data_IF_388164172096
#
_entry.id   IF_388164172096
#
_cell.length_a   1.000
_cell.length_b   1.000
_cell.length_c   1.000
_cell.angle_alpha   90.00
_cell.angle_beta   90.00
_cell.angle_gamma   90.00
#
_symmetry.space_group_name_H-M   'P 1'
#
loop_
_entity.id
_entity.type
_entity.pdbx_description
1 polymer ?
#
# COMPACT_ATOMS: atom_id res chain seq x y z
N UNK A 1 -10.10 13.49 26.59
CA UNK A 1 -11.12 12.49 26.00
C UNK A 1 -11.31 11.33 26.49
N UNK A 2 -12.40 10.61 27.16
CA UNK A 2 -12.45 9.84 28.69
C UNK A 2 -13.10 8.32 27.36
N UNK A 3 -13.18 8.04 25.99
CA UNK A 3 -12.98 7.06 25.37
C UNK A 3 -12.23 6.75 24.06
N UNK A 4 -11.13 6.25 24.15
CA UNK A 4 -10.42 6.28 22.81
C UNK A 4 -11.16 6.02 21.56
N UNK A 5 -10.71 6.35 20.59
CA UNK A 5 -11.25 6.95 18.95
C UNK A 5 -10.31 6.15 18.45
N UNK A 6 -10.91 4.83 17.46
CA UNK A 6 -10.23 4.17 16.23
C UNK A 6 -10.89 4.58 15.17
N UNK A 7 -9.70 4.98 14.61
CA UNK A 7 -10.15 5.31 12.92
C UNK A 7 -10.22 3.95 12.11
N UNK A 8 -11.63 3.81 11.78
CA UNK A 8 -11.55 2.76 11.01
C UNK A 8 -11.44 3.06 9.32
N UNK A 9 -11.35 4.00 9.12
CA UNK A 9 -11.07 4.48 7.66
C UNK A 9 -11.98 5.78 7.78
N UNK A 10 -10.85 6.80 7.05
CA UNK A 10 -10.95 8.08 6.95
C UNK A 10 -11.40 8.47 4.87
N UNK A 11 -11.39 9.71 4.25
CA UNK A 11 -10.55 10.29 3.67
C UNK A 11 -8.91 10.11 3.67
N UNK A 12 -8.36 10.60 4.15
CA UNK A 12 -7.36 10.75 4.67
C UNK A 12 -6.44 9.21 4.92
N UNK A 13 -6.72 8.60 5.70
CA UNK A 13 -6.04 7.34 6.66
C UNK A 13 -6.70 6.31 6.52
N UNK A 14 -6.19 5.16 6.48
CA UNK A 14 -6.65 3.96 7.08
C UNK A 14 -5.79 2.84 7.95
N UNK A 15 -5.77 3.88 8.75
CA UNK A 15 -4.68 2.64 9.85
C UNK A 15 -4.74 1.62 10.25
N UNK A 16 -6.20 1.17 10.57
CA UNK A 16 -6.17 -0.57 10.69
C UNK A 16 -5.81 -1.38 9.44
N UNK A 17 -5.85 -0.82 8.51
CA UNK A 17 -5.46 -1.86 7.05
C UNK A 17 -3.75 -1.67 7.47
N UNK A 18 -3.64 -0.19 7.04
CA UNK A 18 -1.99 -0.57 7.90
C UNK A 18 -1.51 -1.69 8.45
N UNK A 19 -1.73 -1.86 9.86
CA UNK A 19 -1.51 -2.49 10.89
C UNK A 19 -1.62 -4.15 10.23
N UNK A 20 -2.68 -4.19 9.40
CA UNK A 20 -2.82 -5.56 8.67
C UNK A 20 -2.05 -6.07 7.96
N UNK A 21 -1.48 -4.91 6.91
CA UNK A 21 -0.36 -5.03 6.12
C UNK A 21 1.02 -5.34 6.80
N UNK A 22 1.22 -4.73 7.63
CA UNK A 22 2.57 -4.56 8.72
C UNK A 22 2.61 -6.29 9.59
N UNK A 23 1.50 -6.64 9.90
CA UNK A 23 1.49 -7.67 10.50
C UNK A 23 1.64 -9.13 9.31
N UNK A 24 1.00 -8.60 8.05
CA UNK A 24 1.10 -9.40 7.04
C UNK A 24 3.00 -9.45 6.62
N UNK A 25 3.31 -8.36 5.99
CA UNK A 25 4.52 -8.35 6.02
C UNK A 25 5.40 -9.23 6.91
N UNK A 26 5.05 -9.33 8.18
CA UNK A 26 6.29 -9.95 9.19
C UNK A 26 6.11 -11.48 9.25
N UNK A 27 4.88 -11.69 8.83
CA UNK A 27 4.37 -13.59 9.00
C UNK A 27 5.46 -13.46 7.48
N UNK A 28 4.78 -13.21 6.58
CA UNK A 28 5.63 -13.73 5.44
C UNK A 28 7.51 -13.41 5.20
N UNK A 29 7.44 -12.26 5.30
CA UNK A 29 8.87 -12.12 5.06
C UNK A 29 9.93 -12.20 6.74
N UNK A 30 9.26 -12.31 7.76
CA UNK A 30 10.05 -12.70 9.01
C UNK A 30 10.94 -11.08 9.61
N UNK A 31 10.92 -10.08 8.94
CA UNK A 31 11.61 -8.87 9.29
C UNK A 31 10.51 -7.64 8.23
N UNK A 32 10.73 -6.56 9.39
CA UNK A 32 10.62 -5.17 8.22
C UNK A 32 12.07 -5.01 7.36
N UNK A 33 13.32 -4.92 8.09
CA UNK A 33 14.44 -4.38 8.15
C UNK A 33 15.06 -4.69 6.89
N UNK A 34 15.14 -4.02 5.50
CA UNK A 34 16.46 -4.15 4.39
C UNK A 34 14.45 -4.45 3.31
N UNK A 35 13.57 -4.39 3.83
CA UNK A 35 12.15 -4.28 2.11
C UNK A 35 11.95 -3.54 1.90
N UNK A 36 11.64 -3.41 0.29
CA UNK A 36 10.97 -2.78 -0.39
C UNK A 36 9.47 -2.82 -0.23
N UNK A 37 8.64 -1.67 -0.56
CA UNK A 37 7.32 -2.02 -0.62
C UNK A 37 7.46 -1.18 -2.67
N UNK A 38 6.70 -1.99 -3.28
CA UNK A 38 6.34 -0.81 -5.03
C UNK A 38 4.83 -1.09 -5.00
N UNK A 39 4.26 0.67 -4.04
CA UNK A 39 3.13 0.59 -4.15
C UNK A 39 2.54 1.00 -5.54
N UNK A 40 1.25 0.66 -6.51
CA UNK A 40 0.75 1.54 -7.83
C UNK A 40 -0.94 1.02 -7.35
N UNK A 41 -1.48 2.44 -7.90
CA UNK A 41 -2.56 2.50 -7.60
C UNK A 41 -2.78 4.05 -6.91
N UNK A 42 -4.51 3.75 -6.74
CA UNK A 42 -4.74 5.78 -6.23
C UNK A 42 -3.89 6.27 -4.63
N UNK A 43 -3.70 7.68 -5.25
CA UNK A 43 -2.96 7.97 -3.51
C UNK A 43 -4.10 8.85 -3.02
N UNK A 44 -4.63 7.84 -2.21
CA UNK A 44 -5.37 8.03 -0.98
C UNK A 44 -4.81 7.61 0.27
N UNK A 45 -5.89 7.26 1.25
CA UNK A 45 -6.18 6.98 2.84
C UNK A 45 -5.10 5.60 2.63
N UNK A 46 -5.09 4.56 2.09
CA UNK A 46 -3.97 3.30 1.86
C UNK A 46 -2.73 4.11 1.66
N UNK A 47 -2.38 4.72 0.24
CA UNK A 47 -1.34 4.76 0.04
C UNK A 47 0.02 6.19 1.43
N UNK A 48 -1.60 6.78 1.97
CA UNK A 48 -0.84 7.70 3.09
C UNK A 48 -0.56 7.17 4.07
N UNK A 49 -1.24 6.16 4.56
CA UNK A 49 -0.98 5.10 5.35
C UNK A 49 0.39 4.22 5.09
N UNK A 50 0.47 3.97 4.51
CA UNK A 50 1.57 3.33 4.06
C UNK A 50 3.09 3.89 4.03
N UNK A 51 3.38 5.48 3.39
CA UNK A 51 3.92 6.27 3.45
C UNK A 51 4.36 6.27 4.79
N UNK A 52 3.47 6.87 5.61
CA UNK A 52 3.71 6.98 6.81
C UNK A 52 4.39 6.13 7.85
N UNK A 53 3.70 4.36 7.67
CA UNK A 53 4.15 3.56 8.47
C UNK A 53 5.47 2.50 7.89
N UNK A 54 5.85 2.83 6.35
CA UNK A 54 7.17 2.48 6.06
C UNK A 54 8.17 3.36 6.57
N UNK A 55 8.02 4.98 6.24
CA UNK A 55 8.83 6.00 6.81
C UNK A 55 9.13 5.82 8.30
N UNK A 56 8.05 5.41 8.87
CA UNK A 56 8.61 4.76 10.72
C UNK A 56 9.07 4.01 10.88
N UNK A 57 8.88 2.25 10.07
CA UNK A 57 9.63 1.65 10.37
C UNK A 57 10.87 1.04 9.64
N UNK A 58 10.98 1.68 9.05
CA UNK A 58 12.70 1.79 8.11
C UNK A 58 12.22 0.75 6.86
N UNK A 59 11.36 1.00 6.40
CA UNK A 59 10.79 -0.05 5.05
C UNK A 59 11.12 1.24 3.68
N UNK A 60 11.84 0.88 2.67
CA UNK A 60 11.64 1.59 1.43
C UNK A 60 10.39 1.44 0.94
N UNK A 61 9.62 2.34 0.06
CA UNK A 61 8.77 2.53 -0.68
C UNK A 61 8.89 3.75 -1.48
N UNK A 62 8.56 2.63 -2.72
CA UNK A 62 8.21 3.60 -4.14
C UNK A 62 7.31 2.90 -4.40
N UNK A 63 6.52 4.41 -4.88
CA UNK A 63 5.26 4.76 -5.54
C UNK A 63 4.92 5.08 -6.93
N UNK A 64 4.62 4.11 -7.84
CA UNK A 64 4.26 4.40 -9.26
C UNK A 64 2.85 4.90 -9.04
N UNK A 65 3.09 6.29 -9.86
CA UNK A 65 2.13 7.28 -10.13
C UNK A 65 2.27 8.22 -11.34
N UNK A 66 1.39 8.34 -12.09
CA UNK A 66 1.51 9.13 -12.85
C UNK A 66 1.67 10.62 -12.33
N UNK A 67 2.60 11.71 -13.36
CA UNK A 67 2.92 12.56 -13.22
C UNK A 67 2.16 13.90 -12.49
N UNK A 68 0.76 13.48 -12.86
CA UNK A 68 -0.20 14.75 -12.41
C UNK A 68 -0.89 14.29 -11.71
N UNK A 69 -0.56 13.14 -10.88
CA UNK A 69 -1.24 13.31 -10.05
C UNK A 69 0.05 13.17 -8.40
N UNK A 70 -0.45 14.11 -7.46
CA UNK A 70 1.09 14.15 -6.58
C UNK A 70 0.29 13.72 -5.19
N UNK A 71 0.75 13.54 -4.18
CA UNK A 71 0.66 12.78 -2.72
C UNK A 71 -0.23 14.47 -2.17
N UNK A 72 -0.99 14.20 -1.01
CA UNK A 72 -0.92 14.85 0.02
C UNK A 72 0.34 15.49 0.48
N UNK A 73 0.94 16.80 0.41
CA UNK A 73 1.94 17.70 0.48
C UNK A 73 2.45 17.44 2.09
N UNK A 74 1.83 17.43 2.87
CA UNK A 74 1.66 17.34 4.54
C UNK A 74 2.04 15.91 5.07
N UNK A 75 1.34 15.25 4.33
CA UNK A 75 1.67 13.65 4.57
C UNK A 75 3.12 13.17 3.89
N UNK A 76 3.43 13.45 3.11
CA UNK A 76 4.25 13.27 2.14
C UNK A 76 5.72 14.17 2.92
N UNK A 77 5.48 15.22 3.33
CA UNK A 77 6.59 16.00 4.52
C UNK A 77 6.98 15.11 5.90
N UNK A 78 5.41 14.62 6.12
CA UNK A 78 5.64 14.28 7.78
C UNK A 78 6.62 12.54 7.36
N UNK A 79 6.27 11.80 6.04
CA UNK A 79 6.93 10.46 5.93
C UNK A 79 8.13 10.90 5.58
N UNK A 80 8.81 11.99 4.81
CA UNK A 80 10.08 12.17 4.43
C UNK A 80 10.92 12.73 6.10
N UNK A 81 10.02 13.41 6.80
CA UNK A 81 10.46 13.87 8.22
C UNK A 81 10.36 12.36 8.68
N UNK A 82 9.66 11.26 9.22
CA UNK A 82 10.30 10.11 9.74
C UNK A 82 11.50 9.09 9.29
N UNK A 83 11.26 9.44 7.69
CA UNK A 83 12.32 8.55 7.14
C UNK A 83 13.66 8.78 7.42
N UNK A 84 13.69 10.17 7.73
CA UNK A 84 15.25 10.90 8.19
C UNK A 84 15.58 9.78 9.65
N UNK A 85 14.86 10.03 10.21
CA UNK A 85 15.23 8.90 11.46
C UNK A 85 15.49 7.28 11.37
N UNK A 86 15.16 6.84 10.23
CA UNK A 86 14.94 5.20 10.26
C UNK A 86 15.57 4.71 8.83
N UNK A 87 16.56 5.77 8.01
CA UNK A 87 16.81 5.40 6.77
C UNK A 87 16.08 4.89 5.77
N UNK A 88 14.74 5.20 5.93
CA UNK A 88 13.91 4.66 4.70
C UNK A 88 13.92 5.65 3.47
N UNK A 89 13.70 5.10 2.32
CA UNK A 89 13.74 5.78 1.13
C UNK A 89 11.90 5.92 0.74
N UNK A 90 11.38 7.00 0.53
CA UNK A 90 9.95 7.13 0.39
C UNK A 90 9.93 7.90 -0.86
N UNK A 91 10.23 7.28 -2.53
CA UNK A 91 10.17 7.57 -3.50
C UNK A 91 8.90 7.84 -4.42
N UNK A 92 9.02 8.72 -5.13
CA UNK A 92 7.39 8.75 -6.42
C UNK A 92 8.46 8.66 -8.04
N UNK A 93 7.64 8.01 -8.55
CA UNK A 93 8.18 7.68 -9.78
C UNK A 93 7.59 7.39 -11.10
N UNK A 94 7.36 7.87 -11.99
CA UNK A 94 6.71 7.86 -13.35
C UNK A 94 6.69 6.28 -14.24
N UNK A 95 8.41 6.03 -13.81
CA UNK A 95 8.41 4.17 -13.75
C UNK A 95 8.18 3.46 -13.15
N UNK A 96 7.40 2.59 -13.64
CA UNK A 96 6.68 1.26 -12.72
C UNK A 96 7.99 0.28 -12.90
N UNK A 97 8.91 -0.02 -13.82
CA UNK A 97 9.65 -0.99 -13.67
C UNK A 97 10.84 -0.69 -12.65
N UNK A 98 11.40 0.54 -12.18
CA UNK A 98 11.95 1.14 -11.48
C UNK A 98 11.45 0.70 -9.99
N UNK A 99 10.04 1.10 -9.68
CA UNK A 99 9.29 1.42 -8.62
C UNK A 99 9.24 -0.30 -8.33
N UNK A 100 9.11 -1.09 -9.15
CA UNK A 100 8.95 -3.17 -8.88
C UNK A 100 10.12 -3.72 -8.57
N UNK A 101 11.83 -3.01 -9.27
CA UNK A 101 12.66 -3.22 -8.82
C UNK A 101 13.10 -3.16 -7.47
N UNK A 102 13.76 -4.66 -7.43
CA UNK A 102 13.70 -5.18 -6.23
C UNK A 102 12.61 -5.11 -4.56
N UNK A 103 11.70 -5.18 -5.03
CA UNK A 103 10.55 -4.55 -4.18
C UNK A 103 10.54 -6.03 -3.70
N UNK A 104 10.20 -6.55 -2.47
CA UNK A 104 9.81 -7.06 -1.74
C UNK A 104 8.17 -7.47 -1.42
N UNK A 105 7.83 -6.75 -1.84
CA UNK A 105 5.59 -6.29 -1.82
C UNK A 105 5.32 -5.31 -2.44
N UNK A 106 4.83 -5.87 -3.57
CA UNK A 106 4.33 -5.69 -4.61
C UNK A 106 2.58 -5.36 -4.23
N UNK A 107 2.11 -3.81 -4.14
CA UNK A 107 1.27 -3.67 -3.19
C UNK A 107 0.15 -2.80 -3.95
N UNK A 108 -1.30 -3.62 -4.54
CA UNK A 108 -1.89 -2.86 -5.41
C UNK A 108 -2.91 -2.17 -4.68
N UNK A 109 -3.27 -1.23 -5.72
CA UNK A 109 -4.90 0.03 -5.13
C UNK A 109 -5.81 -0.35 -6.58
N UNK A 110 -6.96 0.02 -5.91
CA UNK A 110 -8.11 0.78 -6.70
C UNK A 110 -7.84 1.52 -7.27
N UNK A 111 -7.68 1.78 -8.83
CA UNK A 111 -7.23 3.42 -9.23
C UNK A 111 -8.03 4.35 -8.87
N UNK A 112 -9.27 4.27 -8.26
CA UNK A 112 -10.41 5.37 -7.26
C UNK A 112 -10.72 5.38 -6.38
N UNK A 113 -11.53 5.77 -6.04
CA UNK A 113 -12.41 5.60 -4.62
C UNK A 113 -13.90 5.94 -4.56
N UNK A 114 -14.43 5.74 -3.15
CA UNK A 114 -15.91 6.54 -3.48
C UNK A 114 -15.61 7.73 -3.17
N UNK A 115 -16.53 8.19 -3.53
CA UNK A 115 -17.11 9.81 -3.50
C UNK A 115 -15.96 10.73 -4.53
N UNK A 116 -15.19 9.99 -5.61
CA UNK A 116 -15.26 10.79 -6.85
C UNK A 116 -16.25 10.86 -8.08
N UNK A 117 -16.20 12.08 -9.01
CA UNK A 117 -17.34 12.04 -9.62
C UNK A 117 -16.78 10.62 -11.09
N UNK A 118 -17.74 10.58 -11.72
CA UNK A 118 -17.64 9.45 -13.14
C UNK A 118 -16.13 9.55 -14.33
N UNK A 119 -16.14 11.54 -14.19
CA UNK A 119 -15.25 12.25 -14.91
C UNK A 119 -13.88 11.97 -13.80
N UNK A 120 -13.63 12.04 -12.57
CA UNK A 120 -12.49 11.65 -12.48
C UNK A 120 -11.94 10.35 -12.22
N UNK A 121 -13.09 9.49 -12.14
CA UNK A 121 -12.92 8.05 -12.42
C UNK A 121 -11.97 7.24 -13.48
N UNK A 122 -12.96 8.40 -14.46
CA UNK A 122 -12.32 8.10 -16.27
C UNK A 122 -11.00 8.17 -16.28
N UNK A 123 -10.91 9.52 -15.49
CA UNK A 123 -8.91 10.21 -16.10
C UNK A 123 -8.46 9.30 -14.98
N UNK A 124 -8.49 8.44 -13.99
CA UNK A 124 -8.08 7.80 -12.95
C UNK A 124 -7.96 6.39 -13.84
N UNK A 125 -8.50 6.09 -14.12
CA UNK A 125 -8.48 4.81 -14.74
C UNK A 125 -7.44 4.50 -15.97
N UNK A 126 -7.97 5.88 -16.95
CA UNK A 126 -6.53 6.11 -18.36
C UNK A 126 -5.17 6.01 -17.76
N UNK A 127 -4.94 6.87 -16.74
CA UNK A 127 -4.10 7.09 -15.78
C UNK A 127 -2.84 6.14 -15.42
N UNK A 128 -3.87 5.61 -14.69
CA UNK A 128 -3.18 4.77 -13.98
C UNK A 128 -3.41 3.03 -15.11
N UNK A 129 -3.37 2.72 -16.12
CA UNK A 129 -3.37 1.89 -16.70
C UNK A 129 -2.02 1.01 -17.11
N UNK A 130 -0.48 2.09 -17.13
CA UNK A 130 0.19 1.49 -17.32
C UNK A 130 0.74 1.27 -16.09
N UNK A 131 0.72 1.27 -15.23
CA UNK A 131 0.87 0.77 -13.90
C UNK A 131 -0.07 -0.52 -13.23
N UNK A 132 -0.66 -1.63 -13.94
CA UNK A 132 -1.30 -2.35 -13.58
C UNK A 132 -0.16 -3.22 -13.10
N UNK A 133 -0.75 -4.24 -12.71
CA UNK A 133 -0.24 -5.30 -11.64
C UNK A 133 -0.15 -6.48 -12.51
N UNK A 134 0.12 -6.99 -13.69
CA UNK A 134 0.28 -8.37 -14.52
C UNK A 134 1.43 -9.36 -13.53
N UNK A 135 1.03 -10.42 -13.88
CA UNK A 135 2.17 -11.61 -13.99
C UNK A 135 3.58 -10.86 -14.56
N UNK A 136 3.92 -10.36 -15.62
CA UNK A 136 5.13 -9.83 -16.31
C UNK A 136 5.09 -8.65 -15.43
N UNK A 137 4.68 -7.81 -14.78
CA UNK A 137 4.81 -7.01 -13.80
C UNK A 137 5.69 -7.69 -12.33
N UNK A 138 4.97 -9.08 -11.80
CA UNK A 138 5.45 -9.40 -10.72
C UNK A 138 6.94 -9.62 -11.02
N UNK A 139 7.06 -10.48 -12.17
CA UNK A 139 8.41 -10.58 -12.55
C UNK A 139 9.67 -9.44 -12.30
N UNK A 140 9.44 -8.37 -12.74
CA UNK A 140 10.56 -7.23 -12.60
C UNK A 140 10.47 -7.45 -10.62
N UNK A 141 9.97 -7.31 -9.64
CA UNK A 141 10.26 -7.90 -8.28
C UNK A 141 11.20 -8.69 -8.07
N UNK A 142 11.27 -8.98 -6.54
CA UNK A 142 12.10 -10.19 -6.41
C UNK A 142 11.33 -11.66 -6.77
N UNK A 143 11.91 -12.50 -6.73
CA UNK A 143 11.38 -13.77 -7.58
C UNK A 143 10.21 -13.98 -6.05
N UNK A 144 10.60 -13.80 -4.66
CA UNK A 144 9.90 -14.02 -3.78
C UNK A 144 8.95 -13.66 -3.32
N UNK A 145 9.26 -11.85 -4.34
CA UNK A 145 8.30 -11.07 -3.57
C UNK A 145 6.49 -11.40 -3.86
N UNK A 146 5.76 -10.91 -2.84
CA UNK A 146 4.70 -11.19 -2.06
C UNK A 146 3.59 -10.13 -2.90
N UNK A 147 2.25 -10.56 -3.32
CA UNK A 147 1.02 -9.41 -3.89
C UNK A 147 0.75 -9.24 -2.83
N UNK A 148 0.15 -8.07 -2.14
CA UNK A 148 -0.82 -7.95 -1.33
C UNK A 148 -1.94 -6.44 -1.84
N UNK A 149 -3.44 -6.18 -1.40
CA UNK A 149 -3.90 -5.49 -1.80
C UNK A 149 -5.09 -5.51 -0.99
N UNK A 150 -5.60 -4.24 -0.13
CA UNK A 150 -6.70 -4.07 0.75
C UNK A 150 -8.09 -5.35 0.44
N UNK A 151 -8.29 -5.26 -0.60
CA UNK A 151 -9.57 -5.04 -1.40
C UNK A 151 -11.00 -4.19 -1.00
N UNK A 152 -11.62 -4.35 -1.99
CA UNK A 152 -12.19 -4.90 -3.06
C UNK A 152 -10.90 -4.87 -3.94
N UNK A 153 -11.07 -5.96 -5.03
CA UNK A 153 -10.25 -5.01 -6.38
C UNK A 153 -10.97 -5.16 -7.82
N UNK A 154 -10.21 -4.51 -8.57
CA UNK A 154 -11.14 -4.59 -9.72
C UNK A 154 -10.07 -5.54 -10.71
N UNK A 155 -10.88 -6.70 -10.81
CA UNK A 155 -9.67 -7.69 -11.89
C UNK A 155 -10.05 -6.89 -13.17
N UNK A 156 -8.96 -7.11 -13.88
CA UNK A 156 -8.56 -6.55 -15.25
C UNK A 156 -8.37 -4.98 -15.47
N UNK A 157 -8.50 -4.11 -14.27
CA UNK A 157 -8.13 -2.33 -14.25
C UNK A 157 -6.52 -2.77 -13.36
N UNK A 158 -6.59 -2.71 -11.82
CA UNK A 158 -5.49 -2.07 -11.30
C UNK A 158 -4.57 -3.58 -11.46
N UNK A 159 -5.28 -4.52 -10.99
CA UNK A 159 -4.78 -5.82 -11.31
C UNK A 159 -5.26 -6.87 -12.03
N UNK A 160 -4.42 -8.32 -12.52
CA UNK A 160 -4.75 -9.27 -13.48
C UNK A 160 -5.36 -10.41 -12.20
N UNK A 161 -6.44 -11.02 -12.93
CA UNK A 161 -6.84 -12.47 -12.29
C UNK A 161 -5.76 -13.28 -11.70
N UNK A 162 -4.80 -13.35 -12.96
CA UNK A 162 -3.73 -14.05 -12.58
C UNK A 162 -2.54 -14.01 -11.39
N UNK A 163 -2.77 -12.91 -11.12
CA UNK A 163 -1.69 -11.71 -9.90
C UNK A 163 -2.80 -12.39 -8.62
N UNK A 164 -3.51 -12.18 -8.66
CA UNK A 164 -4.74 -12.46 -7.48
C UNK A 164 -4.70 -13.95 -7.20
N UNK A 165 -4.74 -14.82 -8.19
CA UNK A 165 -4.77 -15.95 -7.66
C UNK A 165 -3.57 -17.13 -7.53
N UNK A 166 -2.09 -16.57 -7.89
CA UNK A 166 -1.09 -16.98 -7.85
C UNK A 166 -0.49 -17.11 -6.18
N UNK A 167 0.65 -17.81 -6.41
CA UNK A 167 1.24 -18.94 -5.10
C UNK A 167 1.90 -16.96 -4.35
N UNK A 168 1.96 -16.14 -5.08
CA UNK A 168 2.66 -15.04 -4.45
C UNK A 168 1.76 -13.75 -3.87
N UNK A 169 0.23 -14.42 -3.85
CA UNK A 169 -0.54 -13.41 -3.81
C UNK A 169 -1.22 -13.96 -2.21
N UNK A 170 -0.93 -12.83 -1.19
CA UNK A 170 -1.70 -12.68 0.01
C UNK A 170 -2.50 -12.19 0.80
N UNK A 171 -3.31 -11.64 -0.55
CA UNK A 171 -4.18 -10.98 -0.16
C UNK A 171 -5.39 -11.38 0.96
N UNK A 172 -5.41 -13.21 1.11
CA UNK A 172 -6.65 -13.72 1.71
C UNK A 172 -5.94 -13.35 3.11
N UNK A 173 -4.67 -13.58 3.64
CA UNK A 173 -4.37 -13.60 4.58
C UNK A 173 -4.34 -12.26 5.39
N UNK A 174 -3.89 -11.15 4.62
CA UNK A 174 -3.89 -9.65 5.01
C UNK A 174 -5.53 -9.57 5.24
N UNK A 175 -6.55 -9.66 4.27
CA UNK A 175 -7.84 -10.24 5.03
C UNK A 175 -8.01 -10.56 5.91
N UNK A 176 -7.71 -11.61 6.15
CA UNK A 176 -8.11 -12.23 7.77
C UNK A 176 -7.25 -11.40 9.06
N UNK A 177 -6.09 -10.87 8.25
CA UNK A 177 -5.58 -10.30 9.85
C UNK A 177 -5.65 -8.94 9.82
N UNK A 178 -6.69 -8.46 9.42
CA UNK A 178 -7.61 -7.37 10.05
C UNK A 178 -8.24 -7.76 11.35
N UNK A 179 -8.87 -8.78 11.48
CA UNK A 179 -9.55 -9.47 12.64
C UNK A 179 -8.91 -9.44 13.81
N UNK A 180 -7.11 -10.21 13.48
CA UNK A 180 -6.09 -10.10 14.60
C UNK A 180 -5.70 -8.44 15.19
N UNK A 181 -5.12 -7.59 13.96
CA UNK A 181 -4.40 -6.92 14.52
C UNK A 181 -5.69 -5.83 14.78
N UNK A 182 -6.98 -5.79 14.60
CA UNK A 182 -7.92 -5.22 15.79
C UNK A 182 -7.74 -5.34 16.56
N UNK A 183 -7.74 -6.68 17.11
CA UNK A 183 -8.14 -7.51 18.46
C UNK A 183 -6.73 -6.86 19.64
N UNK A 184 -5.60 -6.94 18.77
CA UNK A 184 -4.57 -6.41 19.30
C UNK A 184 -4.41 -4.61 19.43
N UNK A 185 -5.29 -3.60 18.46
CA UNK A 185 -5.46 -2.28 18.47
C UNK A 185 -6.20 -2.71 19.77
N UNK A 186 -7.46 -2.86 20.01
CA UNK A 186 -8.16 -3.21 21.02
C UNK A 186 -7.86 -2.67 22.10
N UNK A 187 -6.83 -4.40 22.60
CA UNK A 187 -6.04 -4.79 23.52
C UNK A 187 -5.44 -3.31 24.38
N UNK A 188 -4.57 -2.59 23.38
CA UNK A 188 -3.99 -2.06 23.51
C UNK A 188 -3.91 -0.31 23.97
N UNK A 189 -5.70 -0.22 23.46
CA UNK A 189 -6.39 1.15 23.96
C UNK A 189 -6.71 0.62 25.28
N UNK A 190 -7.35 0.15 25.27
CA UNK A 190 -8.33 -0.72 26.85
C UNK A 190 -7.51 -0.06 28.09
N UNK A 191 -6.56 0.28 28.29
CA UNK A 191 -5.23 0.51 29.28
C UNK A 191 -5.87 1.96 29.70
#
# INVERSE_FOLDING_TARGET
MENPVINGLTALEHPTQGIADLMTIKEKKGSYQGLKICYSGNLYNVAYTTMIFCATLGIDLSIACPKDIEPDKDILAEAQRRAKATGAKIELTQDFEEALKDADIVYGMSQYSMGQSDEEIAFLKEAFKPYQITMDAMKKAKPDAIFMHCLPAHRGEEVTDEVMECSQSVIFDEGENRMHSIKAILAAVAN
#
